data_IF_102351898574
#
_entry.id   IF_102351898574
#
_cell.length_a   1.000
_cell.length_b   1.000
_cell.length_c   1.000
_cell.angle_alpha   90.00
_cell.angle_beta   90.00
_cell.angle_gamma   90.00
#
_symmetry.space_group_name_H-M   'P 1'
#
loop_
_entity.id
_entity.type
_entity.pdbx_description
1 polymer ?
#
# COMPACT_ATOMS: atom_id res chain seq x y z
N UNK A 1 -29.88 5.37 -2.37
CA UNK A 1 -28.15 4.80 -1.79
C UNK A 1 -28.21 5.02 -0.47
N UNK A 2 -27.45 3.39 -0.08
CA UNK A 2 -27.16 3.33 1.40
C UNK A 2 -26.09 4.00 2.00
N UNK A 3 -26.03 5.63 2.36
CA UNK A 3 -25.03 6.51 2.73
C UNK A 3 -24.57 5.67 4.12
N UNK A 4 -24.89 4.59 4.80
CA UNK A 4 -24.56 4.31 5.89
C UNK A 4 -23.84 3.15 6.18
N UNK A 5 -23.15 2.11 5.39
CA UNK A 5 -22.47 1.10 4.84
C UNK A 5 -20.90 1.84 5.85
N UNK A 6 -20.91 1.06 6.87
CA UNK A 6 -19.53 1.01 7.22
C UNK A 6 -18.59 0.49 6.60
N UNK A 7 -18.96 -0.45 5.94
CA UNK A 7 -17.90 -1.42 4.89
C UNK A 7 -18.74 -1.02 3.69
N UNK A 8 -17.41 -0.58 2.47
CA UNK A 8 -17.84 -0.77 1.04
C UNK A 8 -16.68 -2.06 0.55
N UNK A 9 -17.50 -2.44 -0.11
CA UNK A 9 -16.67 -3.55 -0.76
C UNK A 9 -15.75 -3.19 -2.06
N UNK A 10 -14.35 -2.91 -1.81
CA UNK A 10 -13.80 -2.29 -3.21
C UNK A 10 -13.61 -2.59 -4.47
N UNK A 11 -13.89 -1.47 -5.22
CA UNK A 11 -13.93 -1.26 -6.38
C UNK A 11 -12.76 -2.44 -6.87
N UNK A 12 -13.64 -3.01 -8.48
CA UNK A 12 -12.60 -4.13 -8.67
C UNK A 12 -11.48 -3.45 -8.77
N UNK A 13 -11.02 -2.38 -9.38
CA UNK A 13 -10.24 -1.09 -9.89
C UNK A 13 -8.98 -1.00 -8.82
N UNK A 14 -9.18 -1.37 -7.65
CA UNK A 14 -8.54 -1.50 -6.36
C UNK A 14 -7.52 -2.41 -6.17
N UNK A 15 -7.87 -3.25 -6.57
CA UNK A 15 -7.69 -4.79 -6.44
C UNK A 15 -5.68 -4.68 -6.57
N UNK A 16 -5.13 -4.09 -7.76
CA UNK A 16 -4.05 -3.72 -7.74
C UNK A 16 -3.11 -3.09 -6.93
N UNK A 17 -3.71 -1.98 -5.89
CA UNK A 17 -3.30 -1.14 -4.93
C UNK A 17 -3.14 -1.93 -4.47
N UNK A 18 -4.74 -3.20 -3.55
CA UNK A 18 -4.94 -3.99 -2.58
C UNK A 18 -3.43 -5.29 -2.59
N UNK A 19 -3.26 -5.45 -3.60
CA UNK A 19 -2.06 -6.75 -3.87
C UNK A 19 -0.89 -6.18 -3.60
N UNK A 20 -0.70 -5.02 -3.94
CA UNK A 20 0.62 -3.79 -3.42
C UNK A 20 0.89 -3.96 -2.16
N UNK A 21 -0.10 -3.43 -1.41
CA UNK A 21 -0.16 -3.31 0.16
C UNK A 21 -0.15 -4.70 0.96
N UNK A 22 -0.40 -5.72 0.46
CA UNK A 22 -0.44 -6.64 0.62
C UNK A 22 1.31 -7.58 0.50
N UNK A 23 1.42 -7.28 -0.45
CA UNK A 23 2.70 -7.53 -0.72
C UNK A 23 4.08 -6.58 0.30
N UNK A 24 3.35 -5.50 0.51
CA UNK A 24 4.60 -4.57 1.15
C UNK A 24 4.28 -5.34 2.77
N UNK A 25 3.00 -5.48 3.05
CA UNK A 25 2.66 -6.41 4.20
C UNK A 25 3.64 -7.76 4.34
N UNK A 26 3.53 -8.56 3.30
CA UNK A 26 3.90 -9.87 3.59
C UNK A 26 5.14 -10.07 3.23
N UNK A 27 5.34 -9.95 2.14
CA UNK A 27 7.00 -10.20 1.32
C UNK A 27 7.86 -9.27 1.48
N UNK A 28 8.49 -10.08 1.76
CA UNK A 28 10.10 -9.54 2.59
C UNK A 28 10.91 -8.63 1.19
N UNK A 29 11.12 -9.82 0.35
CA UNK A 29 11.84 -9.88 -1.02
C UNK A 29 11.18 -8.17 -1.97
N UNK A 30 9.83 -8.35 -1.85
CA UNK A 30 9.11 -7.23 -2.35
C UNK A 30 9.40 -6.14 -1.86
N UNK A 31 9.50 -5.73 -0.39
CA UNK A 31 9.54 -4.58 0.29
C UNK A 31 11.22 -4.12 0.01
N UNK A 32 12.20 -5.53 -0.10
CA UNK A 32 13.56 -5.17 -0.16
C UNK A 32 13.60 -4.22 -1.42
N UNK A 33 12.89 -4.69 -2.99
CA UNK A 33 12.54 -4.46 -4.37
C UNK A 33 12.11 -2.65 -4.12
N UNK A 34 10.93 -2.70 -3.54
CA UNK A 34 10.15 -1.46 -3.02
C UNK A 34 10.92 -0.65 -2.49
N UNK A 35 11.65 -0.86 -1.36
CA UNK A 35 12.83 0.70 -0.85
C UNK A 35 14.17 0.68 -1.93
N UNK A 36 15.05 -0.51 -2.69
CA UNK A 36 15.39 -0.24 -4.02
C UNK A 36 15.47 0.97 -5.30
N UNK A 37 14.06 0.55 -5.38
CA UNK A 37 13.04 1.19 -6.03
C UNK A 37 11.71 0.89 -6.79
N UNK A 38 10.94 1.89 -5.85
CA UNK A 38 9.85 1.83 -6.24
C UNK A 38 8.97 1.77 -6.99
N UNK A 39 9.64 2.94 -7.88
CA UNK A 39 9.14 2.59 -9.16
C UNK A 39 8.95 1.58 -10.29
N UNK A 40 9.94 1.08 -10.18
CA UNK A 40 9.76 -0.53 -10.91
C UNK A 40 9.37 -1.57 -9.94
N UNK A 41 9.31 -1.39 -8.59
CA UNK A 41 8.33 -2.83 -8.56
C UNK A 41 7.14 -2.47 -8.42
N UNK A 42 6.64 -1.33 -8.10
CA UNK A 42 5.04 -0.87 -8.80
C UNK A 42 4.66 -1.23 -9.51
N UNK A 43 5.18 -0.87 -10.62
CA UNK A 43 4.93 -0.86 -12.23
C UNK A 43 5.27 -3.00 -12.65
N UNK A 44 5.76 -3.62 -11.97
CA UNK A 44 6.14 -4.60 -12.32
C UNK A 44 4.86 -5.20 -11.68
N UNK A 45 4.47 -4.56 -10.44
CA UNK A 45 2.95 -5.20 -9.71
C UNK A 45 1.85 -4.76 -10.61
N UNK A 46 2.05 -4.12 -11.37
CA UNK A 46 1.00 -3.49 -12.54
C UNK A 46 0.47 -2.12 -12.08
N UNK A 47 0.95 -1.72 -10.85
CA UNK A 47 0.33 -0.27 -10.05
C UNK A 47 -0.03 0.99 -11.56
N UNK A 48 -0.79 1.80 -11.69
CA UNK A 48 -0.72 2.93 -12.56
C UNK A 48 -0.29 3.74 -11.94
N UNK A 49 0.00 5.08 -12.61
CA UNK A 49 0.73 6.49 -12.31
C UNK A 49 0.25 6.89 -11.14
N UNK A 50 -1.27 7.11 -11.30
CA UNK A 50 -2.07 7.31 -9.89
C UNK A 50 -1.78 6.62 -8.86
N UNK A 51 -2.03 5.34 -9.05
CA UNK A 51 -2.00 4.34 -7.88
C UNK A 51 -0.37 4.68 -6.91
N UNK A 52 0.26 4.79 -8.35
CA UNK A 52 2.03 4.80 -7.55
C UNK A 52 2.10 5.69 -6.67
N UNK A 53 1.56 7.36 -7.48
CA UNK A 53 1.48 8.42 -6.40
C UNK A 53 1.10 8.51 -5.17
N UNK A 54 -0.17 7.72 -5.09
CA UNK A 54 -0.84 7.34 -3.75
C UNK A 54 0.12 6.93 -2.94
N UNK A 55 0.42 5.73 -3.42
CA UNK A 55 1.33 4.95 -2.73
C UNK A 55 2.40 5.62 -1.81
N UNK A 56 3.02 6.12 -3.05
CA UNK A 56 4.52 7.09 -2.38
C UNK A 56 4.29 8.02 -1.37
N UNK A 57 3.62 8.47 -1.71
CA UNK A 57 2.44 9.66 -0.55
C UNK A 57 1.92 9.21 0.72
N UNK A 58 2.32 8.30 0.89
CA UNK A 58 1.41 7.51 2.40
C UNK A 58 0.77 7.83 3.00
N UNK A 59 0.34 8.81 2.31
CA UNK A 59 -1.50 9.71 2.39
C UNK A 59 -2.65 8.46 2.59
N UNK A 60 -2.70 7.76 4.05
CA UNK A 60 -4.16 7.01 4.27
C UNK A 60 -5.14 7.36 3.95
N UNK A 61 -5.47 8.89 3.45
CA UNK A 61 -6.67 9.20 3.91
C UNK A 61 -7.25 8.98 2.19
N UNK A 62 -6.19 9.44 1.32
CA UNK A 62 -6.15 8.86 -0.23
C UNK A 62 -6.44 7.95 -0.93
N UNK A 63 -4.87 6.85 0.21
CA UNK A 63 -5.97 5.78 -0.17
C UNK A 63 -6.42 4.80 0.06
N UNK A 64 -7.35 4.68 1.30
CA UNK A 64 -8.34 4.31 1.90
C UNK A 64 -9.56 5.32 0.39
N UNK A 65 -9.44 6.12 0.24
CA UNK A 65 -10.62 6.85 -0.58
C UNK A 65 -10.50 6.14 -2.24
N UNK A 66 -9.18 5.80 -2.43
CA UNK A 66 -9.06 5.18 -3.44
C UNK A 66 -9.16 3.36 -3.93
N UNK A 67 -10.18 2.95 -2.66
CA UNK A 67 -10.42 1.41 -2.38
C UNK A 67 -9.32 0.94 -2.05
N UNK A 68 -8.11 1.21 -1.48
CA UNK A 68 -7.37 0.78 -0.44
C UNK A 68 -7.68 0.08 1.11
N UNK A 69 -7.67 -1.36 1.31
CA UNK A 69 -8.46 -1.59 2.76
C UNK A 69 -7.28 -1.35 3.86
N UNK A 70 -8.09 -0.20 4.74
CA UNK A 70 -7.76 0.35 5.79
C UNK A 70 -6.47 -0.54 6.95
N UNK A 71 -6.58 -1.77 6.85
CA UNK A 71 -5.69 -2.69 7.51
C UNK A 71 -4.44 -2.71 6.64
N UNK A 72 -4.35 -2.81 5.20
CA UNK A 72 -3.40 -3.15 4.38
C UNK A 72 -2.48 -1.82 4.38
N UNK A 73 -3.66 -0.93 4.72
CA UNK A 73 -2.55 0.72 4.45
C UNK A 73 -1.48 1.00 5.62
N UNK A 74 -2.61 0.40 6.81
CA UNK A 74 -1.45 0.58 8.15
C UNK A 74 -0.27 -0.21 8.45
N UNK A 75 -0.37 -1.58 7.88
CA UNK A 75 0.60 -2.29 8.23
C UNK A 75 1.80 -2.79 7.22
N UNK A 76 1.21 -2.34 5.78
CA UNK A 76 2.26 -1.60 4.37
C UNK A 76 3.46 -0.70 5.45
N UNK A 77 2.62 0.48 5.64
CA UNK A 77 3.02 2.01 6.61
C UNK A 77 4.00 1.65 7.53
N UNK A 78 3.50 0.67 8.38
CA UNK A 78 4.20 0.25 9.60
C UNK A 78 5.76 -0.86 9.27
N UNK A 79 5.34 -1.48 8.31
CA UNK A 79 6.65 -2.29 7.63
C UNK A 79 7.43 -1.46 6.66
N UNK A 80 7.30 -1.07 6.13
CA UNK A 80 8.04 0.03 5.84
C UNK A 80 8.65 0.98 6.28
N UNK A 81 8.48 1.36 7.38
CA UNK A 81 9.05 2.28 8.52
C UNK A 81 9.81 1.46 9.31
N UNK A 82 9.72 0.03 9.86
CA UNK A 82 10.13 -0.56 10.56
C UNK A 82 11.34 -1.17 10.08
N UNK A 83 11.52 -1.20 8.55
CA UNK A 83 12.95 -1.86 7.31
C UNK A 83 14.11 -0.59 7.28
N UNK A 84 12.99 0.92 7.69
CA UNK A 84 14.10 1.68 7.47
C UNK A 84 14.41 2.18 8.58
N UNK A 85 13.98 1.91 9.98
CA UNK A 85 14.62 1.97 11.14
C UNK A 85 15.17 0.98 11.62
N UNK A 86 16.34 0.43 11.18
CA UNK A 86 16.91 -0.93 11.41
C UNK A 86 17.02 -0.52 12.96
N UNK A 87 16.35 -1.29 13.96
CA UNK A 87 16.49 -1.29 15.18
C UNK A 87 17.29 -0.11 15.89
N UNK A 88 17.20 0.86 16.11
CA UNK A 88 17.43 1.84 17.26
C UNK A 88 16.54 1.50 18.57
N UNK A 89 16.78 0.15 18.95
CA UNK A 89 16.67 -0.02 20.18
C UNK A 89 16.81 -1.08 20.80
N UNK A 90 18.56 -1.13 21.38
CA UNK A 90 19.23 -1.78 22.18
C UNK A 90 19.93 -1.09 23.17
#
# INVERSE_FOLDING_TARGET
MNEDAHYRFPPASAYRLNRCLFALKSDAVFRQKFQENAACAMTDIGLDEREQTLVLARDRDALVAAGAHPYLVFMADLRLSMDRSAFEYF
#
